data_IF_394046232827
#
_entry.id   IF_394046232827
#
_cell.length_a   1.000
_cell.length_b   1.000
_cell.length_c   1.000
_cell.angle_alpha   90.00
_cell.angle_beta   90.00
_cell.angle_gamma   90.00
#
_symmetry.space_group_name_H-M   'P 1'
#
loop_
_entity.id
_entity.type
_entity.pdbx_description
1 polymer ?
#
# COMPACT_ATOMS: atom_id res chain seq x y z
N UNK A 1 19.47 -2.86 22.35
CA UNK A 1 18.31 -3.19 21.81
C UNK A 1 18.27 -4.48 21.36
N UNK A 2 17.24 -5.40 21.97
CA UNK A 2 16.56 -6.34 21.21
C UNK A 2 15.31 -6.43 20.95
N UNK A 3 15.46 -6.23 19.43
CA UNK A 3 14.51 -5.63 18.73
C UNK A 3 13.44 -6.74 18.35
N UNK A 4 12.53 -6.63 18.59
CA UNK A 4 11.11 -8.24 18.34
C UNK A 4 10.40 -7.92 17.42
N UNK A 5 9.98 -8.57 16.73
CA UNK A 5 9.08 -8.39 16.00
C UNK A 5 7.91 -9.45 16.00
N UNK A 6 6.79 -8.70 16.16
CA UNK A 6 5.31 -9.57 16.44
C UNK A 6 4.57 -10.27 15.23
N UNK A 7 4.70 -11.74 15.08
CA UNK A 7 4.75 -12.66 13.69
C UNK A 7 3.43 -13.23 13.95
N UNK A 8 2.02 -13.06 13.23
CA UNK A 8 0.87 -13.76 13.83
C UNK A 8 0.61 -14.83 12.07
N UNK A 9 1.45 -16.07 12.32
CA UNK A 9 0.86 -16.88 10.90
C UNK A 9 -0.60 -16.94 10.58
N UNK A 10 -1.01 -17.05 9.64
CA UNK A 10 -1.70 -17.91 9.05
C UNK A 10 -2.03 -19.16 9.67
N UNK A 11 -3.69 -19.72 9.78
CA UNK A 11 -4.09 -20.91 10.44
C UNK A 11 -3.71 -22.16 9.78
N UNK A 12 -3.49 -22.44 8.82
CA UNK A 12 -1.95 -23.47 8.20
C UNK A 12 -1.11 -23.53 8.85
N UNK A 13 -0.10 -22.04 8.43
CA UNK A 13 1.39 -22.11 8.69
C UNK A 13 1.76 -21.86 10.16
N UNK A 14 0.70 -21.99 10.78
CA UNK A 14 0.84 -22.40 12.48
C UNK A 14 1.94 -23.50 12.76
N UNK A 15 1.91 -24.38 12.07
CA UNK A 15 2.78 -25.78 12.41
C UNK A 15 4.10 -25.43 12.07
N UNK A 16 3.97 -25.52 10.57
CA UNK A 16 5.44 -24.95 10.21
C UNK A 16 6.23 -23.74 10.82
N UNK A 17 6.01 -22.60 11.14
CA UNK A 17 6.17 -21.42 11.54
C UNK A 17 6.78 -22.14 13.19
N UNK A 18 5.86 -22.50 13.96
CA UNK A 18 6.51 -23.58 15.46
C UNK A 18 7.68 -24.41 14.99
N UNK A 19 7.50 -25.36 14.17
CA UNK A 19 8.84 -26.43 14.06
C UNK A 19 9.68 -25.27 13.64
N UNK A 20 9.70 -24.34 12.53
CA UNK A 20 10.89 -23.73 12.47
C UNK A 20 11.62 -22.95 14.02
N UNK A 21 10.80 -21.99 14.24
CA UNK A 21 10.59 -21.65 15.50
C UNK A 21 11.89 -21.95 16.73
N UNK A 22 11.62 -23.57 16.65
CA UNK A 22 11.85 -24.24 17.44
C UNK A 22 13.28 -24.36 17.11
N UNK A 23 14.00 -24.40 16.10
CA UNK A 23 15.32 -24.66 15.57
C UNK A 23 16.08 -23.72 15.34
N UNK A 24 16.01 -22.19 15.99
CA UNK A 24 16.50 -21.23 16.02
C UNK A 24 17.12 -20.85 17.49
N UNK A 25 18.51 -19.81 16.89
CA UNK A 25 19.23 -19.44 18.04
C UNK A 25 19.53 -18.27 17.75
N UNK A 26 19.33 -17.39 18.13
CA UNK A 26 18.20 -17.33 19.64
C UNK A 26 16.76 -17.82 19.35
N UNK A 27 16.76 -18.45 20.74
CA UNK A 27 15.20 -18.78 20.52
C UNK A 27 13.92 -18.10 20.32
N UNK A 28 13.37 -18.11 19.31
CA UNK A 28 11.86 -17.35 19.38
C UNK A 28 11.45 -17.98 20.28
N UNK A 29 10.24 -16.79 20.67
CA UNK A 29 9.63 -16.52 21.92
C UNK A 29 7.90 -16.59 21.22
N UNK A 30 7.07 -17.81 22.08
CA UNK A 30 5.64 -17.37 22.15
C UNK A 30 4.72 -16.50 22.82
N UNK A 31 4.70 -15.27 22.73
CA UNK A 31 3.59 -14.48 23.12
C UNK A 31 2.09 -14.37 23.10
N UNK A 32 1.70 -15.24 22.46
CA UNK A 32 0.15 -15.58 22.58
C UNK A 32 0.02 -17.00 21.64
N UNK A 33 -1.04 -17.69 21.97
CA UNK A 33 -1.61 -18.80 21.23
C UNK A 33 -1.11 -18.82 19.78
N UNK A 34 -1.61 -18.04 19.13
CA UNK A 34 -1.08 -17.30 17.53
C UNK A 34 -0.02 -16.38 17.37
N UNK A 35 0.76 -15.58 18.44
CA UNK A 35 1.45 -14.75 18.06
C UNK A 35 3.10 -14.89 18.79
N UNK A 36 3.66 -14.98 18.04
CA UNK A 36 5.58 -15.10 18.18
C UNK A 36 6.61 -13.50 18.22
N UNK A 37 7.23 -13.52 19.02
CA UNK A 37 8.37 -12.87 19.12
C UNK A 37 9.28 -13.17 18.24
N UNK A 38 9.73 -12.72 17.24
CA UNK A 38 10.86 -12.86 16.65
C UNK A 38 11.87 -11.88 16.33
N UNK A 39 13.13 -12.39 17.06
CA UNK A 39 14.41 -11.14 17.10
C UNK A 39 14.26 -10.83 15.35
N UNK A 40 14.57 -9.16 15.28
CA UNK A 40 14.84 -8.46 14.06
C UNK A 40 16.02 -9.36 13.17
N UNK A 41 16.61 -9.65 13.65
CA UNK A 41 17.71 -10.49 13.31
C UNK A 41 17.41 -11.69 12.10
N UNK A 42 16.43 -12.63 12.97
CA UNK A 42 15.90 -14.11 12.80
C UNK A 42 14.69 -13.48 11.50
N UNK A 43 14.16 -12.46 11.78
CA UNK A 43 13.21 -11.85 10.94
C UNK A 43 13.46 -12.65 9.35
N UNK A 44 14.43 -11.70 9.10
CA UNK A 44 15.38 -11.72 7.94
C UNK A 44 15.56 -13.23 6.89
N UNK A 45 15.43 -13.67 8.11
CA UNK A 45 15.93 -15.56 7.76
C UNK A 45 15.26 -16.03 8.03
N UNK A 46 13.88 -15.82 8.19
CA UNK A 46 12.14 -16.52 8.15
C UNK A 46 11.70 -16.78 6.37
N UNK A 47 11.65 -17.87 5.90
CA UNK A 47 11.36 -18.43 4.73
C UNK A 47 9.88 -17.01 4.33
N UNK A 48 9.72 -16.86 3.49
CA UNK A 48 8.47 -15.80 3.11
C UNK A 48 7.03 -16.85 3.35
N UNK A 49 7.31 -18.13 2.83
CA UNK A 49 5.98 -19.16 2.83
C UNK A 49 5.22 -19.07 4.13
N UNK A 50 6.32 -18.88 5.32
CA UNK A 50 5.61 -18.87 6.65
C UNK A 50 4.79 -16.90 6.51
N UNK A 51 5.38 -16.56 6.24
CA UNK A 51 4.90 -15.14 6.04
C UNK A 51 3.86 -14.92 5.16
N UNK A 52 3.12 -15.91 4.08
CA UNK A 52 2.24 -15.88 3.19
C UNK A 52 0.97 -15.30 3.89
N UNK A 53 0.34 -14.41 4.11
CA UNK A 53 -0.87 -14.36 4.89
C UNK A 53 -0.97 -14.41 6.57
N UNK A 54 0.55 -14.23 6.45
CA UNK A 54 0.60 -13.66 8.44
C UNK A 54 0.57 -11.99 8.63
N UNK A 55 0.21 -11.65 9.52
CA UNK A 55 0.45 -10.59 10.31
C UNK A 55 1.51 -9.99 11.12
N UNK A 56 2.67 -9.22 10.62
CA UNK A 56 3.94 -8.69 11.06
C UNK A 56 3.22 -7.25 11.87
N UNK A 57 3.70 -7.18 13.03
CA UNK A 57 2.99 -6.29 14.25
C UNK A 57 1.76 -5.37 13.75
N UNK A 58 0.79 -6.48 13.54
CA UNK A 58 -0.52 -6.22 13.03
C UNK A 58 -1.20 -6.15 11.47
N UNK A 59 -0.07 -5.48 11.28
CA UNK A 59 -0.01 -5.49 9.15
C UNK A 59 0.20 -6.42 8.62
N UNK A 60 -0.73 -6.66 8.15
CA UNK A 60 -0.39 -7.83 7.13
C UNK A 60 0.89 -8.04 6.01
N UNK A 61 1.39 -9.58 6.02
CA UNK A 61 2.97 -8.98 5.31
C UNK A 61 2.46 -9.41 4.03
N UNK A 62 3.38 -8.21 3.04
CA UNK A 62 3.28 -8.27 1.89
C UNK A 62 4.81 -8.57 1.55
N UNK A 63 5.23 -9.15 1.02
CA UNK A 63 6.35 -10.23 0.15
C UNK A 63 6.66 -8.55 -0.65
N UNK A 64 7.82 -8.23 -0.57
CA UNK A 64 9.00 -6.90 -1.42
C UNK A 64 9.62 -7.86 -2.18
N UNK A 65 8.18 -8.38 -3.58
CA UNK A 65 8.66 -8.97 -4.67
C UNK A 65 9.73 -7.48 -5.44
N UNK A 66 10.38 -7.79 -5.94
CA UNK A 66 11.04 -6.60 -7.03
C UNK A 66 10.41 -6.02 -7.71
N UNK A 67 9.66 -4.84 -7.68
CA UNK A 67 9.02 -3.74 -8.43
C UNK A 67 8.17 -4.54 -9.71
N UNK A 68 7.24 -5.61 -9.37
CA UNK A 68 6.13 -5.97 -9.68
C UNK A 68 5.15 -5.78 -8.99
N UNK A 69 3.95 -5.11 -9.58
CA UNK A 69 2.42 -5.26 -9.26
C UNK A 69 2.02 -4.31 -7.73
N UNK A 70 2.48 -2.99 -7.26
CA UNK A 70 1.61 -2.50 -6.41
C UNK A 70 0.45 -2.07 -7.70
N UNK A 71 -0.15 -2.72 -7.96
CA UNK A 71 -1.38 -2.52 -9.33
C UNK A 71 -2.90 -2.25 -8.69
N UNK A 72 -3.59 -2.66 -7.91
CA UNK A 72 -5.06 -2.65 -7.58
C UNK A 72 -5.06 -2.53 -6.26
N UNK A 73 -5.07 -1.24 -6.28
CA UNK A 73 -6.22 0.19 -5.45
C UNK A 73 -6.43 1.11 -5.88
N UNK A 74 -6.68 1.22 -6.70
CA UNK A 74 -7.61 1.96 -7.82
C UNK A 74 -9.04 1.07 -7.85
N UNK A 75 -9.76 1.66 -6.84
CA UNK A 75 -11.17 1.78 -7.14
C UNK A 75 -11.50 2.37 -7.97
N UNK A 76 -12.49 2.16 -9.68
CA UNK A 76 -12.60 2.74 -10.17
C UNK A 76 -14.10 3.80 -9.95
N UNK A 77 -14.48 4.67 -9.32
CA UNK A 77 -15.68 5.02 -9.52
C UNK A 77 -15.72 5.76 -11.58
N UNK A 78 -15.81 4.73 -12.01
CA UNK A 78 -16.18 4.85 -13.30
C UNK A 78 -17.82 5.00 -13.96
N UNK A 79 -17.92 5.95 -13.90
CA UNK A 79 -19.03 6.62 -14.72
C UNK A 79 -19.82 5.71 -15.93
N UNK A 80 -21.03 4.55 -15.18
CA UNK A 80 -21.94 4.98 -14.91
C UNK A 80 -22.85 5.50 -16.40
N UNK A 81 -22.65 6.44 -16.63
CA UNK A 81 -23.42 6.98 -18.03
C UNK A 81 -24.68 7.59 -18.12
N UNK A 82 -24.70 9.25 -17.94
CA UNK A 82 -25.52 9.85 -18.46
C UNK A 82 -26.22 10.43 -20.18
N UNK A 83 -27.79 10.62 -19.50
CA UNK A 83 -27.99 10.95 -21.29
C UNK A 83 -29.53 11.20 -20.72
N UNK A 84 -29.69 12.42 -20.83
CA UNK A 84 -30.56 13.59 -21.01
C UNK A 84 -31.94 13.57 -19.93
N UNK A 85 -32.74 14.13 -19.83
CA UNK A 85 -34.08 13.99 -19.15
C UNK A 85 -35.48 13.34 -20.25
N UNK A 86 -35.70 11.90 -20.31
CA UNK A 86 -37.16 11.52 -21.24
C UNK A 86 -37.68 11.30 -20.14
N UNK A 87 -38.57 11.04 -19.73
CA UNK A 87 -39.75 11.02 -18.72
C UNK A 87 -39.73 9.80 -18.28
N UNK A 88 -39.66 10.04 -16.67
CA UNK A 88 -39.79 8.76 -15.69
C UNK A 88 -39.00 7.62 -15.83
N UNK A 89 -38.00 7.05 -15.55
CA UNK A 89 -36.88 6.13 -15.41
C UNK A 89 -35.79 6.35 -15.13
N UNK A 90 -35.06 6.63 -14.07
CA UNK A 90 -33.94 5.39 -13.15
C UNK A 90 -32.78 6.10 -13.85
N UNK A 91 -31.42 5.98 -12.89
CA UNK A 91 -30.18 6.77 -13.16
C UNK A 91 -29.14 6.09 -13.27
N UNK A 92 -27.95 6.62 -14.38
CA UNK A 92 -26.51 6.81 -14.60
C UNK A 92 -25.51 7.32 -14.54
N UNK A 93 -24.10 7.79 -15.10
CA UNK A 93 -23.85 9.00 -15.30
C UNK A 93 -22.31 9.07 -16.07
N UNK A 94 -21.90 10.11 -16.66
CA UNK A 94 -20.76 9.89 -17.68
C UNK A 94 -19.76 11.46 -17.78
N UNK A 95 -18.76 11.54 -17.28
CA UNK A 95 -17.44 10.96 -17.93
C UNK A 95 -17.18 12.25 -19.04
N UNK A 96 -17.63 13.35 -19.53
CA UNK A 96 -17.20 14.05 -20.49
C UNK A 96 -17.15 15.64 -19.91
N UNK A 97 -16.63 16.15 -18.68
CA UNK A 97 -16.69 17.39 -18.10
C UNK A 97 -15.78 17.78 -17.25
N UNK A 98 -14.04 17.65 -17.78
CA UNK A 98 -13.33 18.03 -17.22
C UNK A 98 -12.24 18.85 -18.12
N UNK A 99 -12.53 19.07 -19.06
CA UNK A 99 -12.23 19.80 -20.31
C UNK A 99 -11.55 21.41 -20.63
N UNK A 100 -11.46 21.95 -19.37
CA UNK A 100 -11.39 23.42 -19.38
C UNK A 100 -10.60 23.48 -18.32
N UNK A 101 -9.79 22.57 -17.44
CA UNK A 101 -8.81 23.21 -16.82
C UNK A 101 -7.10 23.14 -17.22
N UNK A 102 -6.95 24.35 -18.23
CA UNK A 102 -5.44 24.25 -18.81
C UNK A 102 -4.22 23.93 -17.54
N UNK A 103 -3.78 22.88 -17.65
CA UNK A 103 -2.18 22.47 -17.68
C UNK A 103 -1.82 23.49 -17.06
N UNK A 104 -1.31 23.91 -15.88
CA UNK A 104 -0.63 24.84 -14.81
C UNK A 104 0.65 24.57 -15.00
N UNK A 105 1.49 25.23 -15.83
CA UNK A 105 3.11 25.04 -16.20
C UNK A 105 4.09 25.70 -14.90
N UNK A 106 4.91 25.13 -14.59
CA UNK A 106 5.80 26.04 -13.44
C UNK A 106 6.09 27.24 -14.50
N UNK A 107 6.52 27.21 -15.29
CA UNK A 107 7.28 28.63 -16.00
C UNK A 107 9.01 28.59 -15.67
N UNK A 108 9.16 27.87 -14.46
CA UNK A 108 10.60 28.04 -14.10
C UNK A 108 11.11 26.50 -14.76
N UNK A 109 10.29 25.65 -14.50
CA UNK A 109 10.41 24.47 -15.50
C UNK A 109 9.70 23.53 -16.34
N UNK A 110 9.94 22.49 -16.93
CA UNK A 110 9.01 22.06 -18.05
C UNK A 110 7.39 21.80 -17.17
N UNK A 111 7.34 21.19 -15.67
CA UNK A 111 6.67 20.42 -15.51
C UNK A 111 5.33 20.77 -15.43
N UNK A 112 4.39 20.44 -15.61
CA UNK A 112 2.59 20.80 -15.45
C UNK A 112 2.14 20.23 -14.41
N UNK A 113 0.96 21.34 -13.98
CA UNK A 113 0.40 20.65 -13.26
C UNK A 113 -1.39 20.70 -13.31
N UNK A 114 -1.86 20.03 -12.74
CA UNK A 114 -3.47 19.54 -12.78
C UNK A 114 -4.37 20.82 -12.12
N UNK A 115 -3.68 21.62 -10.99
CA UNK A 115 -4.19 22.52 -10.35
C UNK A 115 -2.97 23.62 -10.30
N UNK A 116 -3.56 25.24 -10.60
CA UNK A 116 -2.94 26.09 -9.93
C UNK A 116 -2.14 25.89 -8.58
N UNK A 117 -2.95 25.44 -7.62
CA UNK A 117 -2.46 25.23 -6.18
C UNK A 117 -0.99 24.08 -5.94
N UNK A 118 -0.99 23.08 -6.65
CA UNK A 118 -0.39 22.37 -7.03
C UNK A 118 0.88 22.99 -7.57
N UNK A 119 1.06 23.51 -8.98
CA UNK A 119 1.62 24.04 -9.09
C UNK A 119 3.03 25.50 -8.40
N UNK A 120 1.76 26.14 -7.65
CA UNK A 120 2.66 26.90 -7.12
C UNK A 120 3.30 26.23 -5.28
N UNK A 121 2.60 25.20 -4.78
CA UNK A 121 3.01 24.46 -3.87
C UNK A 121 4.70 23.76 -4.80
N UNK A 122 4.31 23.01 -5.83
CA UNK A 122 5.70 22.67 -6.41
C UNK A 122 6.81 23.86 -6.48
N UNK A 123 6.58 25.21 -7.10
CA UNK A 123 7.27 26.26 -7.34
C UNK A 123 8.18 26.75 -6.12
N UNK A 124 7.23 26.48 -4.95
CA UNK A 124 8.29 26.92 -3.82
C UNK A 124 8.87 26.18 -2.99
N UNK A 125 8.90 24.76 -3.72
CA UNK A 125 9.80 23.98 -2.88
C UNK A 125 10.72 22.88 -3.71
N UNK A 126 10.84 23.34 -5.42
CA UNK A 126 11.73 23.20 -6.07
C UNK A 126 12.09 23.70 -6.44
N UNK A 127 11.97 25.10 -6.70
CA UNK A 127 12.13 26.75 -7.04
C UNK A 127 12.22 27.63 -5.54
N UNK A 128 12.83 27.47 -4.78
CA UNK A 128 13.15 28.24 -3.67
C UNK A 128 14.37 28.96 -3.87
N UNK A 129 13.99 30.41 -4.02
CA UNK A 129 15.14 31.55 -4.24
C UNK A 129 16.27 31.13 -3.34
N UNK A 130 17.60 31.89 -3.78
CA UNK A 130 18.70 31.39 -2.89
C UNK A 130 18.76 33.08 -2.29
#
# INVERSE_FOLDING_TARGET
MNDVIRVQPARDQRVALARWAVAQTPKVRTVSQTVFAVPADLFTHMPEELLTGARVNDHAYISPEPEQESGESFGLPGAEADTAAPVAGSPIATAEELETASEFGCGQCDRTFPSERGRDNHRRRAHPED
#
